data_IF_220419718778
#
_entry.id   IF_220419718778
#
_cell.length_a   1.000
_cell.length_b   1.000
_cell.length_c   1.000
_cell.angle_alpha   90.00
_cell.angle_beta   90.00
_cell.angle_gamma   90.00
#
_symmetry.space_group_name_H-M   'P 1'
#
loop_
_entity.id
_entity.type
_entity.pdbx_description
1 polymer ?
#
# COMPACT_ATOMS: atom_id res chain seq x y z
N UNK A 1 25.83 2.04 -15.70
CA UNK A 1 24.02 1.95 -14.95
C UNK A 1 24.43 1.00 -14.28
N UNK A 2 23.46 1.27 -13.08
CA UNK A 2 22.70 0.22 -12.23
C UNK A 2 21.75 -0.15 -12.73
N UNK A 3 21.45 -1.83 -12.65
CA UNK A 3 20.69 -2.34 -13.72
C UNK A 3 19.38 -1.74 -12.25
N UNK A 4 18.38 -0.88 -12.43
CA UNK A 4 17.75 -1.02 -11.09
C UNK A 4 16.21 -2.51 -11.81
N UNK A 5 16.15 -3.32 -11.02
CA UNK A 5 15.37 -4.08 -10.36
C UNK A 5 14.38 -3.50 -9.56
N UNK A 6 13.02 -3.96 -10.02
CA UNK A 6 12.01 -3.60 -8.94
C UNK A 6 11.71 -4.64 -8.15
N UNK A 7 11.25 -3.94 -7.00
CA UNK A 7 11.51 -4.95 -5.26
C UNK A 7 10.02 -5.21 -5.45
N UNK A 8 9.84 -6.47 -5.09
CA UNK A 8 8.68 -8.01 -4.72
C UNK A 8 8.54 -7.43 -3.75
N UNK A 9 7.22 -6.75 -3.51
CA UNK A 9 6.39 -6.59 -2.52
C UNK A 9 5.55 -7.95 -1.99
N UNK A 10 5.40 -8.12 -0.69
CA UNK A 10 4.29 -8.95 -0.04
C UNK A 10 3.00 -8.17 0.16
N UNK A 11 3.22 -6.57 0.30
CA UNK A 11 1.85 -5.77 -0.01
C UNK A 11 1.37 -5.43 -1.41
N UNK A 12 0.24 -5.36 -1.31
CA UNK A 12 -0.73 -5.32 -2.34
C UNK A 12 0.00 -3.47 -2.53
N UNK A 13 -0.80 -2.95 -1.66
CA UNK A 13 -0.46 -1.53 -2.02
C UNK A 13 1.05 -1.26 -2.15
N UNK A 14 1.78 -2.13 -1.34
CA UNK A 14 3.12 -1.41 -1.63
C UNK A 14 3.42 -1.73 -3.55
N UNK A 15 3.01 -3.50 -3.88
CA UNK A 15 3.19 -3.93 -5.17
C UNK A 15 2.86 -2.87 -6.28
N UNK A 16 1.73 -2.26 -6.13
CA UNK A 16 1.05 -1.46 -7.16
C UNK A 16 1.92 -0.06 -6.93
N UNK A 17 2.10 0.66 -5.91
CA UNK A 17 2.72 1.97 -6.23
C UNK A 17 4.43 1.38 -6.55
N UNK A 18 5.28 0.03 -6.43
CA UNK A 18 6.14 -0.12 -7.32
C UNK A 18 5.72 -0.11 -8.85
N UNK A 19 4.67 -0.55 -9.10
CA UNK A 19 4.43 -0.69 -10.26
C UNK A 19 3.97 0.74 -10.96
N UNK A 20 3.34 1.80 -10.43
CA UNK A 20 3.48 3.03 -10.36
C UNK A 20 4.59 3.95 -10.94
N UNK A 21 5.88 3.51 -10.22
CA UNK A 21 6.97 3.93 -10.20
C UNK A 21 7.55 3.34 -11.12
N UNK A 22 7.76 2.02 -11.37
CA UNK A 22 8.24 1.83 -13.12
C UNK A 22 7.45 2.12 -14.34
N UNK A 23 6.27 2.55 -14.22
CA UNK A 23 5.53 3.13 -15.38
C UNK A 23 5.33 4.36 -15.92
N UNK A 24 6.45 5.09 -14.32
CA UNK A 24 6.66 6.68 -14.48
C UNK A 24 8.54 6.65 -15.10
N UNK A 25 9.25 5.31 -15.30
CA UNK A 25 10.44 5.13 -15.72
C UNK A 25 11.10 4.41 -14.39
N UNK A 26 11.13 4.07 -13.46
CA UNK A 26 11.73 3.34 -12.45
C UNK A 26 12.82 3.98 -12.06
N UNK A 27 13.25 3.27 -10.80
CA UNK A 27 14.22 4.02 -9.74
C UNK A 27 16.03 4.38 -10.39
N UNK A 28 16.31 5.41 -9.78
CA UNK A 28 17.20 6.41 -10.44
C UNK A 28 17.62 6.86 -11.35
N UNK A 29 16.38 7.40 -11.97
CA UNK A 29 16.24 8.62 -12.99
C UNK A 29 17.06 9.88 -12.77
N UNK A 30 16.74 10.47 -11.19
CA UNK A 30 17.08 11.37 -10.31
C UNK A 30 15.21 11.86 -10.54
N UNK A 31 14.65 11.51 -11.01
CA UNK A 31 12.86 11.75 -10.30
C UNK A 31 12.06 11.61 -9.61
N UNK A 32 11.47 12.96 -9.35
CA UNK A 32 10.40 12.60 -8.11
C UNK A 32 9.83 12.01 -8.68
N UNK A 33 9.46 10.09 -8.15
CA UNK A 33 8.08 9.98 -9.06
C UNK A 33 7.02 9.98 -7.95
N UNK A 34 6.77 10.62 -6.44
CA UNK A 34 6.05 10.65 -6.04
C UNK A 34 5.07 11.90 -6.84
N UNK A 35 5.91 12.45 -7.50
CA UNK A 35 5.40 13.91 -8.28
C UNK A 35 4.90 13.09 -9.36
N UNK A 36 5.38 12.76 -10.05
CA UNK A 36 5.26 11.86 -11.51
C UNK A 36 3.74 11.18 -11.00
N UNK A 37 4.05 10.17 -10.20
CA UNK A 37 2.28 9.38 -9.92
C UNK A 37 1.61 10.37 -9.37
N UNK A 38 1.75 11.35 -8.74
CA UNK A 38 0.27 12.63 -8.56
C UNK A 38 -0.14 13.04 -9.80
N UNK A 39 0.68 13.53 -10.81
CA UNK A 39 0.42 14.14 -12.34
C UNK A 39 0.34 13.43 -12.97
N UNK A 40 -0.04 11.72 -12.51
CA UNK A 40 -0.24 11.08 -13.98
C UNK A 40 -1.80 11.28 -14.23
N UNK A 41 -1.50 11.08 -15.91
CA UNK A 41 -2.76 11.57 -17.00
C UNK A 41 -3.87 10.75 -17.35
N UNK A 42 -3.61 9.95 -16.31
CA UNK A 42 -4.28 8.18 -17.30
C UNK A 42 -5.43 8.25 -16.17
N UNK A 43 -6.44 8.68 -15.95
CA UNK A 43 -7.49 8.21 -15.01
C UNK A 43 -7.88 6.89 -15.49
N UNK A 44 -7.97 6.53 -16.71
CA UNK A 44 -8.40 4.98 -16.68
C UNK A 44 -7.87 3.67 -16.81
N UNK A 45 -6.51 4.20 -16.35
CA UNK A 45 -5.83 3.46 -15.43
C UNK A 45 -6.16 2.28 -14.38
N UNK A 46 -6.35 0.91 -14.68
CA UNK A 46 -7.43 0.57 -13.95
C UNK A 46 -6.37 -0.07 -12.05
N UNK A 47 -5.25 1.21 -12.22
CA UNK A 47 -4.16 1.22 -10.57
C UNK A 47 -4.66 2.52 -10.28
N UNK A 48 -5.10 3.07 -10.84
CA UNK A 48 -5.23 5.05 -10.94
C UNK A 48 -5.76 5.48 -9.51
N UNK A 49 -6.81 4.60 -8.84
CA UNK A 49 -7.22 4.78 -7.72
C UNK A 49 -6.69 4.66 -6.48
N UNK A 50 -5.49 3.83 -6.69
CA UNK A 50 -5.07 2.57 -5.95
C UNK A 50 -3.36 3.49 -5.56
N UNK A 51 -2.94 4.24 -6.69
CA UNK A 51 -1.56 4.94 -6.53
C UNK A 51 -1.21 4.87 -5.88
N UNK A 52 -2.04 5.95 -4.48
CA UNK A 52 -1.72 6.66 -3.48
C UNK A 52 -1.96 5.05 -2.01
N UNK A 53 -2.10 4.70 -2.20
CA UNK A 53 -2.01 3.48 -1.44
C UNK A 53 -3.40 3.13 -0.62
N UNK A 54 -3.99 3.65 -0.58
CA UNK A 54 -5.54 3.62 -0.35
C UNK A 54 -6.29 3.20 -1.55
N UNK A 55 -7.46 1.91 -0.94
CA UNK A 55 -8.54 1.36 -2.17
C UNK A 55 -9.62 2.44 -1.43
N UNK A 56 -10.11 2.80 -2.36
CA UNK A 56 -11.31 3.71 -2.63
C UNK A 56 -12.71 2.87 -2.02
N UNK A 57 -12.52 2.08 -2.64
CA UNK A 57 -13.44 1.00 -2.57
C UNK A 57 -13.69 -0.33 -0.93
N UNK A 58 -12.66 -0.14 -0.24
CA UNK A 58 -12.84 -0.65 0.32
C UNK A 58 -13.35 0.35 2.18
N UNK A 59 -14.91 0.16 1.81
CA UNK A 59 -15.60 0.57 3.24
C UNK A 59 -15.85 -0.37 3.83
N UNK A 60 -15.43 0.03 5.48
CA UNK A 60 -16.05 -0.53 5.96
C UNK A 60 -17.46 -0.48 6.97
N UNK A 61 -18.46 -0.77 7.38
CA UNK A 61 -20.03 0.20 7.66
C UNK A 61 -19.70 -0.97 9.20
N UNK A 62 -18.83 -0.28 10.03
CA UNK A 62 -19.16 -1.37 11.38
C UNK A 62 -19.58 -0.27 12.09
N UNK A 63 -20.45 -1.24 12.89
CA UNK A 63 -21.35 -0.61 14.67
C UNK A 63 -19.83 -0.08 15.48
N UNK A 64 -20.06 0.26 16.44
CA UNK A 64 -19.15 1.59 17.87
C UNK A 64 -19.24 -0.46 18.07
N UNK A 65 -19.63 -1.16 18.38
CA UNK A 65 -19.27 -2.50 19.02
C UNK A 65 -18.70 -2.94 18.25
N UNK A 66 -18.84 -3.48 17.09
CA UNK A 66 -18.31 -3.93 16.01
C UNK A 66 -16.91 -3.33 15.78
N UNK A 67 -16.33 -2.15 16.18
CA UNK A 67 -15.18 -1.76 15.76
C UNK A 67 -14.73 -1.57 17.23
N UNK A 68 -14.88 -1.38 18.46
CA UNK A 68 -14.42 -1.85 19.88
C UNK A 68 -13.99 -4.33 20.07
N UNK A 69 -14.81 -4.48 19.18
CA UNK A 69 -15.09 -5.82 19.90
C UNK A 69 -13.42 -6.46 18.94
N UNK A 70 -13.55 -5.96 17.29
CA UNK A 70 -12.01 -5.96 16.52
C UNK A 70 -10.71 -5.07 16.79
N UNK A 71 -10.91 -4.26 17.38
CA UNK A 71 -9.59 -3.33 18.03
C UNK A 71 -8.91 -4.48 19.39
N UNK A 72 -10.22 -5.03 20.52
CA UNK A 72 -9.82 -5.90 21.39
C UNK A 72 -9.38 -7.23 20.76
N UNK A 73 -9.77 -8.22 20.03
CA UNK A 73 -8.77 -9.26 19.10
C UNK A 73 -7.51 -8.67 18.84
N UNK A 74 -7.47 -7.70 18.27
CA UNK A 74 -6.41 -6.86 17.61
C UNK A 74 -5.12 -7.30 18.81
N UNK A 75 -5.86 -6.38 19.91
CA UNK A 75 -5.12 -6.35 20.96
C UNK A 75 -4.67 -7.84 21.66
N UNK A 76 -5.29 -8.72 21.73
CA UNK A 76 -5.00 -10.11 22.25
C UNK A 76 -3.97 -11.03 21.59
N UNK A 77 -4.36 -10.67 19.96
CA UNK A 77 -3.70 -11.53 19.21
C UNK A 77 -2.38 -10.71 19.36
N UNK A 78 -2.30 -9.96 19.56
CA UNK A 78 -0.54 -9.06 19.59
C UNK A 78 -0.26 -9.44 21.07
N UNK A 79 -0.77 -9.23 22.26
CA UNK A 79 -0.31 -10.05 23.49
C UNK A 79 0.40 -11.36 23.23
N UNK A 80 -0.59 -12.09 22.64
CA UNK A 80 -0.06 -13.69 22.57
C UNK A 80 0.80 -14.01 21.65
N UNK A 81 0.92 -12.97 20.44
CA UNK A 81 2.39 -13.30 19.87
C UNK A 81 3.54 -12.73 20.57
N UNK A 82 3.37 -11.75 21.47
CA UNK A 82 4.67 -11.31 21.97
C UNK A 82 4.90 -12.53 23.33
N UNK A 83 3.87 -13.19 23.63
CA UNK A 83 4.43 -14.40 24.84
C UNK A 83 4.73 -15.04 23.90
N UNK A 84 4.77 -15.94 22.60
CA UNK A 84 5.22 -16.56 21.89
C UNK A 84 6.91 -16.45 21.89
N UNK A 85 7.10 -15.22 22.30
CA UNK A 85 8.29 -14.94 21.55
C UNK A 85 9.36 -14.42 22.46
N UNK A 86 9.05 -14.51 24.02
CA UNK A 86 9.87 -14.74 24.92
C UNK A 86 10.08 -16.20 25.72
#
# INVERSE_FOLDING_TARGET
MKNHKSKKQKSPVKAIREMCTECMGGRGTGQNYSKLIAECSSPDCSLYDFRFGKNPFHTQNLSEDEKKRRANLARERFSKRAALLN
#
